data_IF_372083126281
#
_entry.id   IF_372083126281
#
_cell.length_a   1.000
_cell.length_b   1.000
_cell.length_c   1.000
_cell.angle_alpha   90.00
_cell.angle_beta   90.00
_cell.angle_gamma   90.00
#
_symmetry.space_group_name_H-M   'P 1'
#
loop_
_entity.id
_entity.type
_entity.pdbx_description
1 polymer ?
#
# COMPACT_ATOMS: atom_id res chain seq x y z
N UNK A 1 -4.22 -18.40 6.54
CA UNK A 1 -3.51 -17.28 6.60
C UNK A 1 -3.24 -16.77 5.35
N UNK A 2 -3.88 -15.67 4.32
CA UNK A 2 -3.37 -15.27 3.22
C UNK A 2 -2.59 -14.10 3.21
N UNK A 3 -1.66 -13.71 2.01
CA UNK A 3 -0.84 -12.27 2.69
C UNK A 3 -1.99 -11.48 3.02
N UNK A 4 -2.76 -10.84 2.92
CA UNK A 4 -3.88 -9.94 2.58
C UNK A 4 -4.20 -9.50 4.30
N UNK A 5 -4.82 -11.04 4.71
CA UNK A 5 -4.68 -11.18 6.17
C UNK A 5 -3.43 -10.83 7.07
N UNK A 6 -2.40 -11.57 6.56
CA UNK A 6 -1.01 -11.55 7.38
C UNK A 6 -0.70 -9.88 7.59
N UNK A 7 -0.90 -9.04 6.15
CA UNK A 7 -0.67 -7.46 6.59
C UNK A 7 -1.44 -7.00 7.25
N UNK A 8 -3.09 -7.07 7.56
CA UNK A 8 -4.05 -6.73 8.34
C UNK A 8 -3.40 -7.21 9.82
N UNK A 9 -3.20 -8.37 9.94
CA UNK A 9 -3.12 -8.84 11.67
C UNK A 9 -2.04 -8.43 12.44
N UNK A 10 -0.52 -8.04 11.54
CA UNK A 10 0.49 -7.76 12.08
C UNK A 10 0.74 -6.06 11.76
N UNK A 11 0.10 -5.80 11.41
CA UNK A 11 0.49 -4.11 10.55
C UNK A 11 1.39 -4.18 9.99
N UNK A 12 1.64 -5.27 8.82
CA UNK A 12 2.35 -5.01 8.34
C UNK A 12 2.52 -4.87 6.84
N UNK A 13 3.79 -4.13 6.11
CA UNK A 13 4.00 -3.57 4.46
C UNK A 13 4.90 -4.35 3.50
N UNK A 14 3.95 -4.44 2.56
CA UNK A 14 4.38 -5.17 1.31
C UNK A 14 5.40 -4.00 0.40
N UNK A 15 6.15 -4.27 0.07
CA UNK A 15 7.13 -2.96 -0.70
C UNK A 15 7.55 -3.38 -1.71
N UNK A 16 6.79 -2.41 -2.85
CA UNK A 16 8.16 -3.06 -4.35
C UNK A 16 8.92 -1.58 -5.03
N UNK A 17 9.92 -1.55 -4.86
CA UNK A 17 10.92 -0.55 -5.27
C UNK A 17 11.01 0.44 -4.20
N UNK A 18 9.94 1.97 -4.85
CA UNK A 18 9.45 3.21 -4.23
C UNK A 18 7.90 2.98 -3.82
N UNK A 19 7.40 2.00 -3.91
CA UNK A 19 6.11 1.99 -3.57
C UNK A 19 5.69 1.05 -2.27
N UNK A 20 4.80 1.40 -1.07
CA UNK A 20 4.25 0.52 0.15
C UNK A 20 2.61 0.26 0.10
N UNK A 21 2.38 -1.15 -0.35
CA UNK A 21 0.81 -1.31 0.09
C UNK A 21 0.73 -1.38 2.01
N UNK A 22 -0.03 -0.68 2.97
CA UNK A 22 -0.48 -1.28 3.82
C UNK A 22 -2.08 -1.22 3.89
N UNK A 23 -2.33 -2.23 5.25
CA UNK A 23 -3.72 -1.87 5.54
C UNK A 23 -3.81 -0.42 6.65
N UNK A 24 -4.68 0.11 6.62
CA UNK A 24 -4.75 1.48 7.73
C UNK A 24 -6.14 0.97 8.72
N UNK A 25 -5.88 1.02 9.44
CA UNK A 25 -6.86 0.44 10.58
C UNK A 25 -7.97 1.86 10.61
N UNK A 26 -7.26 2.76 10.49
CA UNK A 26 -7.87 3.97 11.14
C UNK A 26 -9.24 4.26 10.60
N UNK A 27 -8.93 3.98 9.10
CA UNK A 27 -9.67 4.85 8.31
C UNK A 27 -10.63 2.93 7.40
N UNK A 28 -10.23 1.70 7.52
CA UNK A 28 -10.01 0.64 7.34
C UNK A 28 -10.17 0.44 5.38
N UNK A 29 -9.16 0.41 5.36
CA UNK A 29 -8.69 0.79 3.56
C UNK A 29 -7.09 0.56 3.50
N UNK A 30 -7.16 -0.09 2.42
CA UNK A 30 -5.75 -0.32 1.60
C UNK A 30 -5.23 1.11 1.04
N UNK A 31 -4.00 1.40 1.36
CA UNK A 31 -3.32 2.91 1.39
C UNK A 31 -2.24 2.58 0.35
N UNK A 32 -1.92 2.74 -0.74
CA UNK A 32 -0.23 2.49 -1.09
C UNK A 32 0.11 4.25 -1.22
N UNK A 33 1.26 4.18 -0.72
CA UNK A 33 2.22 5.07 -0.58
C UNK A 33 3.40 4.86 -1.81
N UNK A 34 3.52 6.05 -1.71
CA UNK A 34 5.00 6.13 -3.18
C UNK A 34 5.57 7.49 -2.61
N UNK A 35 6.99 7.28 -2.63
CA UNK A 35 8.69 8.20 -2.05
C UNK A 35 9.30 7.91 -3.19
N UNK A 36 9.57 8.53 -4.16
CA UNK A 36 10.47 8.64 -5.45
C UNK A 36 11.77 9.41 -4.61
N UNK A 37 12.81 9.14 -5.30
CA UNK A 37 14.38 9.69 -4.84
C UNK A 37 14.52 10.59 -4.76
N UNK A 38 13.95 11.71 -5.24
CA UNK A 38 14.15 13.22 -5.54
C UNK A 38 13.19 13.85 -4.31
N UNK A 39 12.00 13.35 -4.09
CA UNK A 39 10.94 13.85 -3.20
C UNK A 39 10.95 13.53 -2.14
N UNK A 40 11.36 14.42 -1.04
CA UNK A 40 10.97 14.44 0.36
C UNK A 40 10.01 13.95 1.32
N UNK A 41 8.69 14.13 0.48
CA UNK A 41 7.15 13.78 0.96
C UNK A 41 6.46 12.10 0.60
N UNK A 42 6.11 11.30 1.02
CA UNK A 42 5.53 10.29 0.35
C UNK A 42 4.31 10.68 -0.27
N UNK A 43 3.50 10.34 -1.65
CA UNK A 43 2.23 10.47 -1.94
C UNK A 43 1.78 9.58 -1.93
N UNK A 44 0.13 9.52 -2.01
CA UNK A 44 -0.85 8.74 -1.66
C UNK A 44 -0.94 8.26 -3.15
N UNK A 45 -0.95 6.81 -3.91
CA UNK A 45 -1.36 6.58 -5.29
C UNK A 45 -2.90 6.17 -4.99
N UNK A 46 -3.18 5.34 -4.22
CA UNK A 46 -4.21 4.63 -3.97
C UNK A 46 -4.83 4.52 -2.42
N UNK A 47 -6.28 4.62 -2.37
CA UNK A 47 -7.09 4.28 -0.92
C UNK A 47 -8.44 3.84 -1.09
N UNK A 48 -8.80 3.13 -1.29
CA UNK A 48 -9.89 1.73 -1.08
C UNK A 48 -9.89 0.72 -0.19
N UNK A 49 -10.66 0.21 -0.61
CA UNK A 49 -11.13 -1.31 0.40
C UNK A 49 -10.94 -2.18 -0.80
N UNK A 50 -10.28 -2.42 -2.03
CA UNK A 50 -9.76 -3.55 -2.83
C UNK A 50 -8.48 -3.36 -2.75
N UNK A 51 -7.72 -4.39 -2.11
CA UNK A 51 -6.34 -5.01 -2.38
C UNK A 51 -5.80 -5.33 -3.47
N UNK A 52 -6.81 -5.72 -4.70
CA UNK A 52 -6.19 -5.93 -5.71
C UNK A 52 -6.22 -4.57 -6.75
N UNK A 53 -7.09 -3.75 -6.90
CA UNK A 53 -6.75 -2.47 -7.14
C UNK A 53 -5.44 -1.71 -6.63
N UNK A 54 -5.59 -1.73 -5.53
CA UNK A 54 -3.90 -1.12 -4.64
C UNK A 54 -2.97 -1.79 -5.52
N UNK A 55 -2.79 -3.30 -5.63
CA UNK A 55 -1.67 -3.95 -6.89
C UNK A 55 -1.41 -3.42 -7.74
N UNK A 56 -2.60 -2.97 -8.67
CA UNK A 56 -2.39 -2.60 -9.62
C UNK A 56 -2.17 -1.39 -10.11
N UNK A 57 -2.33 -0.41 -8.96
CA UNK A 57 -1.50 0.18 -8.70
C UNK A 57 -0.28 0.79 -8.53
N UNK A 58 0.65 -0.31 -7.85
CA UNK A 58 1.52 -0.24 -7.67
C UNK A 58 2.77 -0.64 -9.24
N UNK A 59 1.84 -1.44 -9.77
CA UNK A 59 2.38 -2.24 -11.12
C UNK A 59 2.61 -1.29 -12.25
N UNK A 60 1.45 -0.24 -12.23
CA UNK A 60 1.11 0.87 -13.45
C UNK A 60 2.87 1.68 -13.47
N UNK A 61 3.75 1.04 -13.63
CA UNK A 61 4.88 1.83 -14.30
C UNK A 61 5.19 2.20 -15.73
#
# INVERSE_FOLDING_TARGET
>A
MNIYEFLKEYNARLSCGFSWLVWDDDINQWVVWQRKPYERRNGCLYRGDSADEAIKCMEAK
#
